data_IF_082756470072
#
_entry.id   IF_082756470072
#
_cell.length_a   1.000
_cell.length_b   1.000
_cell.length_c   1.000
_cell.angle_alpha   90.00
_cell.angle_beta   90.00
_cell.angle_gamma   90.00
#
_symmetry.space_group_name_H-M   'P 1'
#
loop_
_entity.id
_entity.type
_entity.pdbx_description
1 polymer ?
#
# COMPACT_ATOMS: atom_id res chain seq x y z
N UNK A 1 9.53 -55.99 -12.81
CA UNK A 1 10.76 -55.39 -12.64
C UNK A 1 10.41 -54.49 -12.99
N UNK A 2 10.44 -52.99 -12.34
CA UNK A 2 9.91 -52.05 -12.27
C UNK A 2 11.79 -51.03 -11.91
N UNK A 3 12.44 -49.98 -12.44
CA UNK A 3 13.70 -50.42 -12.56
C UNK A 3 13.95 -49.54 -12.02
N UNK A 4 15.16 -49.55 -10.59
CA UNK A 4 15.69 -48.65 -9.74
C UNK A 4 15.96 -47.67 -10.21
N UNK A 5 15.95 -46.83 -11.49
CA UNK A 5 16.17 -45.90 -11.91
C UNK A 5 15.28 -44.85 -11.84
N UNK A 6 13.74 -45.38 -12.02
CA UNK A 6 12.91 -44.47 -11.96
C UNK A 6 12.77 -43.60 -10.26
N UNK A 7 12.82 -44.25 -9.56
CA UNK A 7 12.76 -44.11 -8.02
C UNK A 7 14.31 -43.16 -7.88
N UNK A 8 15.60 -43.48 -8.42
CA UNK A 8 16.68 -42.58 -7.92
C UNK A 8 16.26 -41.30 -8.68
N UNK A 9 15.38 -41.51 -9.66
CA UNK A 9 15.73 -39.88 -10.73
C UNK A 9 14.03 -39.37 -10.12
N UNK A 10 12.92 -40.32 -9.71
CA UNK A 10 12.35 -39.29 -8.42
C UNK A 10 12.96 -38.96 -7.14
N UNK A 11 14.04 -39.52 -6.58
CA UNK A 11 15.11 -39.14 -5.05
C UNK A 11 15.37 -37.67 -5.63
N UNK A 12 15.91 -37.60 -7.10
CA UNK A 12 17.00 -36.44 -7.57
C UNK A 12 16.37 -35.23 -7.55
N UNK A 13 15.16 -35.15 -8.02
CA UNK A 13 14.27 -33.95 -8.70
C UNK A 13 13.58 -33.31 -7.10
N UNK A 14 13.77 -33.77 -5.96
CA UNK A 14 12.73 -33.35 -4.87
C UNK A 14 13.69 -32.06 -4.27
N UNK A 15 14.25 -32.30 -4.13
CA UNK A 15 15.21 -30.65 -3.21
C UNK A 15 15.47 -29.76 -4.04
N UNK A 16 15.06 -29.69 -5.15
CA UNK A 16 14.95 -28.03 -5.73
C UNK A 16 13.60 -27.08 -5.41
N UNK A 17 13.57 -25.94 -5.00
CA UNK A 17 13.02 -24.55 -4.83
C UNK A 17 11.74 -25.02 -3.65
N UNK A 18 11.52 -24.80 -2.90
CA UNK A 18 11.28 -24.38 -1.32
C UNK A 18 11.32 -23.74 -0.69
N UNK A 19 13.05 -23.14 -0.82
CA UNK A 19 13.23 -21.65 0.14
C UNK A 19 12.52 -21.06 -0.72
N UNK A 20 11.36 -20.15 0.02
CA UNK A 20 10.78 -19.15 -0.40
C UNK A 20 11.36 -18.16 0.18
N UNK A 21 12.67 -17.49 -0.37
CA UNK A 21 12.60 -15.60 0.29
C UNK A 21 11.70 -14.99 -0.30
N UNK A 22 10.79 -14.97 0.90
CA UNK A 22 9.95 -13.87 0.68
C UNK A 22 10.35 -12.44 0.43
N UNK A 23 10.03 -11.76 -0.42
CA UNK A 23 10.49 -10.48 -0.54
C UNK A 23 9.54 -9.61 -0.50
N UNK A 24 9.41 -8.46 0.17
CA UNK A 24 8.58 -7.21 0.07
C UNK A 24 8.93 -6.27 -0.11
N UNK A 25 8.46 -4.94 -0.57
CA UNK A 25 8.77 -3.50 -1.40
C UNK A 25 7.74 -2.59 -0.98
N UNK A 26 8.13 -1.84 -0.18
CA UNK A 26 7.19 -0.56 -0.02
C UNK A 26 7.71 0.47 -0.39
N UNK A 27 7.18 1.86 -0.33
CA UNK A 27 7.60 3.13 -1.01
C UNK A 27 7.07 3.86 -0.52
N UNK A 28 7.54 5.38 0.53
CA UNK A 28 7.50 6.25 0.89
C UNK A 28 7.36 7.29 0.48
N UNK A 29 6.21 7.55 -0.39
CA UNK A 29 6.31 8.94 -0.93
C UNK A 29 6.07 10.64 -0.24
N UNK A 30 6.80 11.41 -0.38
CA UNK A 30 6.69 12.45 0.93
C UNK A 30 7.33 12.49 1.90
N UNK A 31 8.36 11.08 2.07
CA UNK A 31 8.90 11.03 3.22
C UNK A 31 10.49 11.45 2.37
N UNK A 32 11.57 12.04 3.42
CA UNK A 32 12.89 12.24 2.98
C UNK A 32 13.32 10.42 3.24
N UNK A 33 14.57 10.69 3.13
CA UNK A 33 15.42 8.35 3.21
C UNK A 33 15.75 8.97 4.30
N UNK A 34 16.27 10.17 5.40
CA UNK A 34 16.40 9.92 6.23
C UNK A 34 16.03 9.38 7.59
N UNK A 35 15.01 10.15 7.10
CA UNK A 35 13.09 10.24 8.31
C UNK A 35 13.04 8.69 7.92
N UNK A 36 12.74 8.08 7.15
CA UNK A 36 12.04 6.81 6.91
C UNK A 36 12.98 5.88 7.54
N UNK A 37 14.91 5.90 7.09
CA UNK A 37 15.98 4.74 7.69
C UNK A 37 15.46 5.29 9.80
N UNK A 38 14.89 6.26 10.04
CA UNK A 38 15.21 6.59 11.66
C UNK A 38 13.87 5.65 11.80
N UNK A 39 12.75 5.64 10.98
CA UNK A 39 11.45 4.91 11.21
C UNK A 39 12.08 3.92 11.34
N UNK A 40 12.45 3.05 10.50
CA UNK A 40 12.54 1.36 10.27
C UNK A 40 14.04 1.24 11.43
N UNK A 41 14.83 1.70 11.51
CA UNK A 41 15.54 1.42 12.86
C UNK A 41 14.44 2.09 14.42
N UNK A 42 13.76 2.64 14.54
CA UNK A 42 13.02 2.52 15.67
C UNK A 42 11.95 1.19 15.68
N UNK A 43 11.12 1.30 14.52
CA UNK A 43 10.16 -0.07 14.29
C UNK A 43 11.11 -1.35 14.42
N UNK A 44 12.43 -1.56 13.74
CA UNK A 44 13.32 -2.90 14.60
C UNK A 44 13.77 -2.97 15.71
N UNK A 45 13.95 -1.78 16.33
CA UNK A 45 14.58 -2.17 18.21
C UNK A 45 13.37 -2.35 18.89
N UNK A 46 11.95 -1.15 18.43
CA UNK A 46 11.19 -1.20 19.61
C UNK A 46 9.78 -1.44 18.85
N UNK A 47 9.35 -3.07 18.17
CA UNK A 47 8.33 -3.26 17.80
C UNK A 47 7.74 -3.43 18.70
N UNK A 48 6.34 -3.02 18.10
CA UNK A 48 5.23 -3.07 18.67
C UNK A 48 4.17 -4.57 18.11
N UNK A 49 3.34 -5.37 19.07
CA UNK A 49 2.57 -6.44 18.72
C UNK A 49 1.19 -6.54 19.50
N UNK A 50 0.37 -6.33 19.36
CA UNK A 50 -1.16 -6.70 20.06
C UNK A 50 -1.24 -7.83 20.81
N UNK A 51 -0.76 -8.69 20.27
CA UNK A 51 -1.59 -10.06 20.96
C UNK A 51 0.88 -10.84 21.02
N UNK A 52 1.21 -10.65 21.20
CA UNK A 52 2.64 -11.36 21.12
C UNK A 52 3.41 -10.17 21.83
N UNK A 53 3.68 -11.23 22.81
CA UNK A 53 5.58 -10.38 23.26
C UNK A 53 6.68 -11.53 22.99
N UNK A 54 7.19 -9.40 23.10
CA UNK A 54 9.17 -10.30 22.47
C UNK A 54 9.44 -10.48 23.04
N UNK A 55 10.38 -11.94 23.38
CA UNK A 55 11.08 -12.44 24.00
C UNK A 55 12.75 -12.05 23.84
N UNK A 56 12.74 -12.33 22.51
CA UNK A 56 14.57 -11.68 22.34
C UNK A 56 14.19 -10.60 20.73
N UNK A 57 15.07 -9.62 21.16
CA UNK A 57 15.21 -8.81 19.85
C UNK A 57 16.57 -8.55 19.49
N UNK A 58 17.02 -8.87 18.38
CA UNK A 58 18.55 -8.66 18.09
C UNK A 58 18.12 -7.87 16.56
N UNK A 59 18.68 -6.54 17.09
CA UNK A 59 19.04 -5.95 15.83
C UNK A 59 20.75 -5.39 15.32
N UNK A 60 21.09 -6.09 14.22
CA UNK A 60 22.10 -5.61 13.56
C UNK A 60 22.13 -4.33 11.94
N UNK A 61 22.49 -3.44 12.05
CA UNK A 61 22.22 -2.44 11.42
C UNK A 61 23.92 -2.11 10.80
N UNK A 62 23.62 -1.45 9.47
CA UNK A 62 24.90 -1.30 8.98
C UNK A 62 24.34 0.00 8.30
N UNK A 63 24.51 0.97 8.54
CA UNK A 63 24.33 2.46 7.64
C UNK A 63 25.39 3.02 6.34
N UNK A 64 26.43 2.15 6.09
CA UNK A 64 27.20 2.32 5.23
C UNK A 64 26.29 2.04 3.88
N UNK A 65 25.57 0.61 4.12
CA UNK A 65 24.42 0.24 2.98
C UNK A 65 23.19 -0.07 3.45
N UNK A 66 22.75 1.17 4.21
CA UNK A 66 21.32 1.13 4.77
C UNK A 66 20.57 -0.30 4.98
N UNK A 67 21.29 -1.29 5.75
CA UNK A 67 20.78 -2.20 5.78
C UNK A 67 20.94 -2.86 7.26
N UNK A 68 19.71 -3.37 7.28
CA UNK A 68 19.55 -3.97 9.02
C UNK A 68 19.35 -5.45 8.67
N UNK A 69 19.81 -6.44 9.82
CA UNK A 69 19.54 -7.46 10.28
C UNK A 69 18.48 -7.64 11.21
N UNK A 70 16.91 -8.34 11.21
CA UNK A 70 16.73 -9.08 12.50
C UNK A 70 16.58 -10.29 12.86
N UNK A 71 16.83 -10.40 13.72
CA UNK A 71 16.42 -12.16 14.40
C UNK A 71 15.89 -11.23 15.88
N UNK A 72 14.62 -11.95 15.95
CA UNK A 72 13.36 -11.82 16.98
C UNK A 72 12.89 -13.27 17.73
N UNK A 73 12.56 -13.29 18.60
CA UNK A 73 11.52 -14.48 19.01
C UNK A 73 9.96 -13.80 19.61
N UNK A 74 9.03 -13.94 19.29
CA UNK A 74 7.65 -13.70 19.88
C UNK A 74 7.22 -15.00 20.55
N UNK A 75 6.00 -14.22 21.71
CA UNK A 75 5.43 -15.80 22.13
C UNK A 75 4.36 -15.46 22.11
N UNK A 76 3.07 -15.99 22.23
CA UNK A 76 1.75 -15.85 22.74
C UNK A 76 1.03 -16.94 23.18
N UNK A 77 0.08 -16.73 24.36
CA UNK A 77 -0.65 -17.67 25.00
C UNK A 77 -2.71 -17.58 24.68
N UNK A 78 -2.66 -18.45 23.55
CA UNK A 78 -3.75 -18.48 23.25
C UNK A 78 -4.82 -19.28 23.90
N UNK A 79 -5.96 -18.49 24.44
CA UNK A 79 -7.24 -19.34 25.58
C UNK A 79 -8.35 -19.46 24.79
N UNK A 80 -8.86 -20.48 24.40
CA UNK A 80 -10.05 -21.07 23.71
C UNK A 80 -11.47 -21.33 25.12
N UNK A 81 -12.21 -21.07 25.09
CA UNK A 81 -13.50 -21.72 26.26
C UNK A 81 -13.18 -23.16 25.75
N UNK A 82 -13.06 -23.66 26.70
CA UNK A 82 -13.35 -25.59 27.11
C UNK A 82 -12.35 -25.79 26.80
N UNK A 83 -10.97 -25.17 26.20
CA UNK A 83 -10.07 -25.53 25.98
C UNK A 83 -9.03 -25.75 26.59
N UNK A 84 -7.34 -26.59 26.70
CA UNK A 84 -6.38 -26.09 27.06
C UNK A 84 -5.91 -24.90 26.22
N UNK A 85 -4.83 -24.08 27.62
CA UNK A 85 -4.23 -22.93 26.80
C UNK A 85 -2.82 -23.12 25.70
N UNK A 86 -2.88 -22.82 24.51
CA UNK A 86 -1.89 -22.89 23.72
C UNK A 86 -0.76 -22.13 23.68
N UNK A 87 0.38 -22.43 23.86
CA UNK A 87 1.54 -21.49 23.80
C UNK A 87 1.90 -21.70 21.95
N UNK A 88 2.15 -20.53 21.42
CA UNK A 88 3.00 -20.02 20.22
C UNK A 88 3.86 -19.81 20.71
N UNK A 89 4.94 -19.86 19.72
CA UNK A 89 6.50 -19.48 19.38
C UNK A 89 7.19 -19.16 17.98
N UNK A 90 6.99 -17.58 17.94
CA UNK A 90 7.82 -17.51 16.44
C UNK A 90 8.99 -16.98 16.43
N UNK A 91 9.37 -18.00 15.49
CA UNK A 91 11.29 -16.99 15.16
C UNK A 91 11.13 -16.33 14.06
N UNK A 92 11.75 -14.70 14.34
CA UNK A 92 11.96 -14.25 12.58
C UNK A 92 13.55 -14.17 12.18
N UNK A 93 13.30 -14.40 11.05
CA UNK A 93 15.14 -13.57 10.43
C UNK A 93 14.99 -12.85 9.63
N UNK A 94 14.95 -11.31 8.99
CA UNK A 94 14.59 -11.20 7.72
C UNK A 94 15.87 -9.54 7.68
N UNK A 95 15.57 -8.89 6.83
CA UNK A 95 16.69 -7.83 6.42
C UNK A 95 16.09 -7.12 5.76
N UNK A 96 15.74 -5.64 6.46
CA UNK A 96 15.43 -4.76 5.73
C UNK A 96 16.36 -3.74 4.70
N UNK A 97 16.47 -3.34 3.16
CA UNK A 97 16.95 -2.58 2.73
C UNK A 97 16.14 -1.06 2.50
N UNK A 98 17.44 -0.05 2.97
CA UNK A 98 16.50 0.98 1.86
C UNK A 98 17.22 1.21 0.95
N UNK A 99 16.53 1.39 -0.40
CA UNK A 99 17.43 2.15 -1.83
C UNK A 99 17.14 3.22 -1.51
N UNK A 100 18.06 3.74 -2.68
CA UNK A 100 18.28 5.17 -3.04
C UNK A 100 17.40 5.47 -4.64
N UNK A 101 16.47 6.10 -3.57
CA UNK A 101 15.19 6.21 -4.85
C UNK A 101 14.46 7.25 -4.04
N UNK A 102 13.95 8.80 -5.05
CA UNK A 102 12.69 9.24 -4.77
C UNK A 102 11.64 8.71 -5.42
N UNK A 103 10.59 8.45 -4.86
CA UNK A 103 10.23 8.51 -3.47
C UNK A 103 11.26 7.57 -2.75
N UNK A 104 11.86 7.12 -1.44
CA UNK A 104 12.41 6.18 -1.04
C UNK A 104 11.94 4.97 -0.53
N UNK A 105 12.21 3.95 -0.83
CA UNK A 105 11.78 2.43 -1.37
C UNK A 105 12.48 1.30 -0.21
N UNK A 106 11.97 0.98 0.98
CA UNK A 106 12.45 -0.46 1.53
C UNK A 106 12.01 -1.52 1.35
N UNK A 107 12.55 -2.75 1.38
CA UNK A 107 12.75 -3.79 0.68
C UNK A 107 12.20 -4.89 2.33
N UNK A 108 11.64 -5.81 2.71
CA UNK A 108 11.49 -6.75 3.06
C UNK A 108 12.32 -8.14 2.71
N UNK A 109 12.86 -9.09 3.33
CA UNK A 109 13.33 -10.14 2.73
C UNK A 109 13.75 -11.14 4.04
N UNK A 110 12.86 -11.86 3.99
CA UNK A 110 13.02 -13.24 5.12
C UNK A 110 13.92 -13.75 4.70
N UNK A 111 14.38 -14.37 5.57
CA UNK A 111 15.87 -15.07 5.63
C UNK A 111 15.53 -16.55 6.54
N UNK A 112 14.58 -16.54 7.46
CA UNK A 112 14.26 -17.74 8.15
C UNK A 112 13.52 -19.21 7.70
N UNK A 113 13.28 -20.25 8.02
CA UNK A 113 12.40 -20.74 7.38
C UNK A 113 11.32 -20.81 8.01
N UNK A 114 10.34 -19.71 7.50
CA UNK A 114 8.76 -18.99 8.01
C UNK A 114 8.54 -20.10 7.34
N UNK A 115 7.13 -20.15 7.22
CA UNK A 115 5.98 -20.34 6.39
C UNK A 115 5.93 -18.75 5.73
N UNK A 116 5.76 -18.86 4.28
CA UNK A 116 5.63 -17.54 3.41
C UNK A 116 4.60 -16.61 3.81
N UNK A 117 3.34 -17.35 4.39
CA UNK A 117 2.23 -16.12 4.57
C UNK A 117 2.71 -15.66 6.18
N UNK A 118 3.22 -16.28 6.76
CA UNK A 118 3.77 -15.53 8.44
C UNK A 118 5.15 -14.50 8.05
N UNK A 119 6.09 -14.51 7.05
CA UNK A 119 6.54 -13.71 6.76
C UNK A 119 6.05 -12.39 5.94
N UNK A 120 4.86 -12.83 5.57
CA UNK A 120 4.15 -11.64 4.87
C UNK A 120 3.73 -10.64 5.65
N UNK A 121 3.15 -11.71 6.47
CA UNK A 121 2.53 -10.66 7.94
C UNK A 121 3.70 -9.81 8.46
N UNK A 122 4.25 -10.41 8.76
CA UNK A 122 5.44 -9.81 8.91
C UNK A 122 5.79 -8.65 8.62
N UNK A 123 6.25 -8.58 7.47
CA UNK A 123 6.11 -7.89 6.92
C UNK A 123 5.34 -6.32 6.74
N UNK A 124 4.15 -7.01 6.37
CA UNK A 124 2.62 -5.79 6.52
C UNK A 124 2.97 -5.36 7.49
N UNK A 125 3.30 -5.71 9.22
CA UNK A 125 2.98 -5.49 10.17
C UNK A 125 4.27 -4.03 10.45
N UNK A 126 5.41 -4.29 10.24
CA UNK A 126 6.25 -3.60 9.84
C UNK A 126 6.26 -2.83 9.30
N UNK A 127 5.90 -2.38 7.75
CA UNK A 127 5.64 -1.32 7.21
C UNK A 127 4.58 -0.44 7.68
N UNK A 128 3.58 -1.10 7.91
CA UNK A 128 2.68 -0.21 9.37
C UNK A 128 2.92 0.62 10.43
N UNK A 129 3.65 -0.43 10.68
CA UNK A 129 4.04 0.63 11.84
C UNK A 129 5.37 1.77 11.84
N UNK A 130 5.90 1.51 10.67
CA UNK A 130 6.86 2.53 10.15
C UNK A 130 6.07 3.69 9.34
N UNK A 131 4.96 3.72 8.77
CA UNK A 131 3.64 4.55 8.34
C UNK A 131 3.46 5.16 9.71
N UNK A 132 2.45 4.71 10.57
CA UNK A 132 2.15 5.03 12.07
C UNK A 132 3.72 5.93 12.72
N UNK A 133 4.75 5.94 12.22
CA UNK A 133 5.50 6.55 13.06
C UNK A 133 5.92 7.97 11.52
N UNK A 134 5.96 7.92 10.91
CA UNK A 134 5.29 9.00 9.64
C UNK A 134 4.66 9.40 9.74
N UNK A 135 3.54 9.50 10.08
CA UNK A 135 1.94 10.28 10.50
C UNK A 135 0.94 9.33 9.76
N UNK A 136 1.06 8.06 9.29
CA UNK A 136 0.16 7.58 8.52
C UNK A 136 0.19 7.01 7.07
N UNK A 137 -0.59 6.24 6.29
CA UNK A 137 -0.18 5.95 5.14
C UNK A 137 -0.84 7.04 4.29
N UNK A 138 -0.42 7.59 3.13
CA UNK A 138 -0.91 9.05 1.98
C UNK A 138 -2.70 8.12 2.15
N UNK A 139 -3.58 8.94 2.37
CA UNK A 139 -4.75 8.66 2.01
C UNK A 139 -5.08 8.27 -0.07
N UNK A 140 -5.28 7.49 -0.39
CA UNK A 140 -5.64 7.77 -2.08
C UNK A 140 -6.80 8.62 -2.02
N UNK A 141 -6.43 9.48 -3.04
CA UNK A 141 -7.55 10.96 -3.67
C UNK A 141 -8.05 10.02 -4.57
N UNK A 142 -9.18 9.98 -4.08
CA UNK A 142 -10.66 9.29 -5.05
C UNK A 142 -10.74 10.40 -6.26
N UNK A 143 -10.04 11.52 -6.06
CA UNK A 143 -10.64 12.32 -7.39
C UNK A 143 -9.49 11.84 -8.45
N UNK A 144 -7.92 11.32 -8.05
CA UNK A 144 -7.25 10.82 -8.57
C UNK A 144 -7.49 9.64 -9.11
N UNK A 145 -8.10 9.07 -8.87
CA UNK A 145 -8.70 7.72 -9.87
C UNK A 145 -9.60 7.72 -10.67
N UNK A 146 -9.70 7.82 -12.07
CA UNK A 146 -9.92 7.86 -13.55
C UNK A 146 -11.20 7.31 -13.32
N UNK A 147 -11.30 6.35 -12.27
CA UNK A 147 -12.82 5.22 -12.34
C UNK A 147 -13.64 5.78 -11.59
N UNK A 148 -13.40 6.93 -10.65
CA UNK A 148 -14.04 7.41 -9.95
C UNK A 148 -14.95 8.43 -10.53
N UNK A 149 -16.41 8.08 -10.31
CA UNK A 149 -17.34 9.10 -10.45
C UNK A 149 -17.81 9.58 -9.41
N UNK A 150 -17.52 10.85 -9.25
CA UNK A 150 -18.14 11.85 -8.33
C UNK A 150 -19.83 11.67 -8.19
N UNK A 151 -20.71 11.31 -6.75
CA UNK A 151 -21.28 11.04 -7.00
C UNK A 151 -22.26 12.72 -6.94
N UNK A 152 -21.53 13.45 -6.42
CA UNK A 152 -22.31 14.80 -7.14
C UNK A 152 -22.04 16.21 -7.97
N UNK A 153 -21.49 15.28 -8.69
CA UNK A 153 -21.18 15.97 -10.37
C UNK A 153 -22.66 16.02 -11.25
N UNK A 154 -23.13 16.97 -10.72
CA UNK A 154 -24.49 17.53 -11.75
C UNK A 154 -24.12 17.57 -13.07
N UNK A 155 -23.94 17.34 -14.19
CA UNK A 155 -23.39 17.65 -15.17
C UNK A 155 -24.87 18.74 -15.68
N UNK A 156 -24.50 20.03 -15.41
CA UNK A 156 -25.93 20.50 -16.26
C UNK A 156 -25.80 20.82 -17.65
N UNK A 157 -26.24 20.24 -18.42
CA UNK A 157 -25.81 20.29 -19.67
C UNK A 157 -26.96 20.89 -20.00
N UNK A 158 -26.32 22.28 -20.80
CA UNK A 158 -27.60 23.77 -21.18
C UNK A 158 -28.15 23.52 -22.23
N UNK A 159 -29.27 22.87 -22.55
CA UNK A 159 -29.84 22.21 -23.60
C UNK A 159 -31.73 23.02 -23.39
N UNK A 160 -32.00 24.02 -22.66
CA UNK A 160 -33.11 24.63 -22.44
C UNK A 160 -33.11 25.87 -22.79
N UNK A 161 -32.99 26.30 -24.26
CA UNK A 161 -33.51 27.82 -24.72
C UNK A 161 -33.40 27.86 -26.00
N UNK A 162 -33.98 27.30 -26.91
CA UNK A 162 -34.11 27.18 -28.43
C UNK A 162 -35.76 27.24 -29.00
N UNK A 163 -36.30 28.61 -28.40
CA UNK A 163 -37.72 28.63 -28.89
C UNK A 163 -37.54 29.17 -30.79
N UNK A 164 -38.35 28.06 -31.37
CA UNK A 164 -38.18 28.40 -32.42
C UNK A 164 -39.36 29.21 -33.19
N UNK A 165 -38.48 30.34 -34.23
CA UNK A 165 -38.98 31.33 -34.79
C UNK A 165 -40.26 30.72 -35.80
N UNK A 166 -41.68 31.40 -35.81
CA UNK A 166 -42.63 31.86 -36.73
C UNK A 166 -43.69 32.60 -36.57
N UNK A 167 -44.04 33.14 -37.12
CA UNK A 167 -44.65 33.70 -38.19
C UNK A 167 -44.94 35.26 -38.47
N UNK A 168 -44.97 35.62 -39.63
CA UNK A 168 -45.04 36.77 -40.24
C UNK A 168 -46.37 37.24 -40.32
N UNK A 169 -46.95 38.59 -39.75
CA UNK A 169 -48.07 39.45 -40.40
C UNK A 169 -47.39 40.35 -41.60
N UNK A 170 -48.12 40.16 -42.57
CA UNK A 170 -47.53 41.70 -43.13
C UNK A 170 -48.51 42.96 -43.26
N UNK A 171 -47.66 43.84 -44.05
CA UNK A 171 -47.99 45.18 -43.87
C UNK A 171 -48.91 46.59 -44.48
N UNK A 172 -48.45 47.68 -43.65
CA UNK A 172 -49.64 48.48 -43.95
C UNK A 172 -49.43 49.64 -42.33
N UNK A 173 -49.03 50.81 -42.67
CA UNK A 173 -49.07 51.77 -43.88
C UNK A 173 -48.47 53.02 -43.11
N UNK A 174 -47.60 53.84 -44.35
CA UNK A 174 -47.04 54.66 -44.18
C UNK A 174 -47.94 56.12 -43.71
N UNK A 175 -47.55 56.99 -43.52
CA UNK A 175 -47.72 58.46 -43.42
C UNK A 175 -46.94 59.19 -42.21
N UNK A 176 -46.25 60.50 -43.44
CA UNK A 176 -45.08 60.93 -42.80
C UNK A 176 -45.35 62.50 -42.27
N UNK A 177 -43.97 63.11 -42.09
CA UNK A 177 -43.17 64.29 -41.48
C UNK A 177 -44.19 65.06 -40.79
N UNK A 178 -43.25 65.83 -39.47
CA UNK A 178 -42.93 67.13 -39.35
C UNK A 178 -41.70 67.21 -38.21
N UNK A 179 -40.89 67.63 -38.66
CA UNK A 179 -39.84 68.68 -38.40
C UNK A 179 -40.02 69.88 -37.37
N UNK A 180 -38.57 70.16 -36.87
CA UNK A 180 -38.38 70.87 -35.82
C UNK A 180 -38.48 71.06 -34.70
N UNK A 181 -37.29 71.25 -34.05
CA UNK A 181 -36.75 72.08 -33.38
C UNK A 181 -37.07 72.51 -31.75
N UNK A 182 -36.35 72.41 -30.43
CA UNK A 182 -36.08 73.72 -29.29
C UNK A 182 -35.92 73.10 -28.15
N UNK A 183 -34.32 73.39 -28.04
CA UNK A 183 -34.38 73.53 -26.57
C UNK A 183 -33.74 72.40 -25.87
#
# INVERSE_FOLDING_TARGET
MIPRLIVLLLLTLLPLTLTGCLRVKESFPGHSRSTVWTAINTVAEEPEYDDWYVMENEVWTDPETARLEVYRVTRRTLHRPQARPINERRQWRFQITLDEGDPPAATFLSRGAAVPMHAQLEADRFFNEVWELLGGRPVPDPRLDPDYVDPDFVEITSEVDREPAQRERGPREFDPIMSDDQR
#
